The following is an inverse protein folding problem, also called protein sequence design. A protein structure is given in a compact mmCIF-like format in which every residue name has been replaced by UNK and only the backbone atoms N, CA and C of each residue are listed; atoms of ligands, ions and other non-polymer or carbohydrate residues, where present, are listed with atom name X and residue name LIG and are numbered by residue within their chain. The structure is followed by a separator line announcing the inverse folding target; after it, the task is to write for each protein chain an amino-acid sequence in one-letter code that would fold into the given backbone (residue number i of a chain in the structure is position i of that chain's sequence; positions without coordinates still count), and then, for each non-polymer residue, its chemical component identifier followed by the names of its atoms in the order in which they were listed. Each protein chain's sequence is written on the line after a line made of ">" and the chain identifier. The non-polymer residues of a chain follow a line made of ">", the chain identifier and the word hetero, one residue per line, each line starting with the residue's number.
data_IF_222501463716
#
_entry.id   IF_222501463716
#
_cell.length_a   1.000
_cell.length_b   1.000
_cell.length_c   1.000
_cell.angle_alpha   90.00
_cell.angle_beta   90.00
_cell.angle_gamma   90.00
#
_symmetry.space_group_name_H-M   'P 1'
#
loop_
_entity.id
_entity.type
_entity.pdbx_description
1 polymer ?
#
# COMPACT_ATOMS: atom_id res chain seq x y z
N UNK A 1 -2.74 14.78 37.10
CA UNK A 1 -1.69 15.10 36.17
C UNK A 1 -2.63 13.74 34.48
N UNK A 2 -2.94 14.75 33.91
CA UNK A 2 -3.50 13.77 32.57
C UNK A 2 -2.67 12.59 32.44
N UNK A 3 -3.02 11.12 32.62
CA UNK A 3 -2.31 10.36 31.47
C UNK A 3 -2.59 10.40 30.06
N UNK A 4 -1.18 10.81 29.92
CA UNK A 4 -1.23 11.08 27.91
C UNK A 4 -1.60 9.49 27.50
N UNK A 5 -2.53 9.49 27.09
CA UNK A 5 -3.08 8.38 26.23
C UNK A 5 -2.33 8.39 24.54
N UNK A 6 -1.27 8.71 24.85
CA UNK A 6 -0.62 8.84 23.20
C UNK A 6 -0.50 7.07 22.75
N UNK A 7 -1.19 6.08 23.04
CA UNK A 7 -1.26 5.02 22.73
C UNK A 7 -0.90 5.61 20.41
N UNK A 8 0.29 4.34 19.71
CA UNK A 8 -0.52 4.85 18.58
C UNK A 8 -1.68 4.40 18.30
N UNK A 9 -2.29 5.16 17.50
CA UNK A 9 -3.52 4.69 16.78
C UNK A 9 -2.72 3.82 15.62
N UNK A 10 -3.85 2.49 15.94
CA UNK A 10 -3.18 1.65 14.57
C UNK A 10 -3.26 2.28 13.67
N UNK A 11 -2.37 2.25 12.98
CA UNK A 11 -2.65 2.23 11.26
C UNK A 11 -3.15 1.48 10.50
N UNK A 12 -4.32 1.29 10.50
CA UNK A 12 -4.97 0.50 10.02
C UNK A 12 -6.03 1.90 8.98
N UNK A 13 -5.55 1.06 7.90
CA UNK A 13 -5.72 2.24 6.68
C UNK A 13 -5.17 3.08 6.45
N UNK A 14 -4.05 2.89 6.88
CA UNK A 14 -2.63 3.51 5.34
C UNK A 14 -2.39 2.55 5.41
N UNK A 15 -2.00 3.27 3.68
CA UNK A 15 -1.26 2.34 2.70
C UNK A 15 -0.01 2.93 2.14
N UNK A 16 1.26 1.95 2.29
CA UNK A 16 2.65 2.37 1.65
C UNK A 16 3.00 1.71 0.42
N UNK A 17 3.31 2.97 0.04
CA UNK A 17 4.22 1.68 -1.61
C UNK A 17 5.17 2.07 -1.25
N UNK A 18 5.65 0.65 -1.36
CA UNK A 18 7.21 0.26 -0.62
C UNK A 18 8.26 0.47 -2.01
N UNK A 19 7.69 0.17 -3.14
CA UNK A 19 8.82 0.25 -4.33
C UNK A 19 7.86 0.48 -5.59
N UNK A 20 8.74 1.55 -6.53
CA UNK A 20 7.87 1.15 -7.91
C UNK A 20 9.43 1.09 -8.66
N UNK A 21 9.12 0.24 -9.51
CA UNK A 21 10.60 -0.07 -10.48
C UNK A 21 10.21 -0.81 -12.05
N UNK A 22 10.85 -0.09 -13.12
CA UNK A 22 10.74 -1.08 -14.37
C UNK A 22 11.74 -1.53 -14.79
N UNK A 23 11.13 -3.06 -14.59
CA UNK A 23 11.63 -4.40 -15.14
C UNK A 23 12.02 -3.85 -16.97
N UNK A 24 13.26 -4.42 -17.19
CA UNK A 24 13.72 -4.38 -18.71
C UNK A 24 14.52 -5.77 -19.13
N UNK A 25 14.18 -6.59 -18.46
CA UNK A 25 14.72 -7.87 -18.82
C UNK A 25 13.65 -8.49 -19.86
N UNK A 26 14.16 -8.89 -20.89
CA UNK A 26 13.68 -10.08 -21.81
C UNK A 26 12.65 -9.35 -22.36
N UNK A 27 12.87 -8.65 -23.83
CA UNK A 27 11.63 -8.04 -24.59
C UNK A 27 10.27 -7.86 -24.60
N UNK A 28 10.16 -7.36 -22.83
CA UNK A 28 8.79 -6.91 -22.41
C UNK A 28 9.48 -5.54 -21.39
N UNK A 29 8.94 -4.40 -21.48
CA UNK A 29 9.16 -3.55 -20.89
C UNK A 29 8.18 -3.52 -19.77
N UNK A 30 8.48 -3.54 -18.64
CA UNK A 30 6.98 -3.76 -17.54
C UNK A 30 7.31 -3.02 -16.32
N UNK A 31 5.99 -2.47 -15.90
CA UNK A 31 6.03 -1.87 -14.93
C UNK A 31 5.31 -2.42 -13.41
N UNK A 32 6.53 -2.34 -12.35
CA UNK A 32 5.63 -3.49 -11.08
C UNK A 32 5.59 -2.11 -9.87
N UNK A 33 4.98 -2.77 -8.51
CA UNK A 33 4.66 -2.30 -7.75
C UNK A 33 4.55 -3.29 -6.66
N UNK A 34 4.91 -2.49 -5.78
CA UNK A 34 4.56 -3.30 -4.11
C UNK A 34 4.32 -1.90 -3.41
N UNK A 35 3.27 -2.97 -2.53
CA UNK A 35 2.59 -1.81 -1.50
C UNK A 35 2.31 -2.75 -0.26
N UNK A 36 1.84 -1.83 1.44
CA UNK A 36 1.51 -2.75 2.77
C UNK A 36 0.75 -1.74 3.06
N UNK A 37 -0.24 -2.82 3.27
CA UNK A 37 -1.16 -1.66 4.65
C UNK A 37 -0.61 -1.67 6.06
N UNK A 38 -0.89 -0.80 6.64
CA UNK A 38 -0.05 -0.53 7.84
C UNK A 38 1.23 -0.80 7.72
N UNK A 39 2.09 -0.35 9.06
CA UNK A 39 3.31 -0.95 9.29
C UNK A 39 3.35 -2.31 9.32
N UNK A 40 2.67 -3.30 9.56
CA UNK A 40 2.80 -4.71 9.82
C UNK A 40 2.23 -5.49 9.05
N UNK A 41 1.33 -5.05 7.93
CA UNK A 41 0.76 -5.49 7.17
C UNK A 41 1.02 -6.36 6.29
N UNK A 42 0.39 -7.32 5.53
CA UNK A 42 0.94 -8.37 4.10
C UNK A 42 1.75 -7.12 3.50
N UNK A 43 2.58 -7.65 2.71
CA UNK A 43 2.85 -7.24 1.44
C UNK A 43 2.32 -7.93 -0.07
N UNK A 44 1.93 -6.83 -1.16
CA UNK A 44 0.94 -7.15 -2.23
C UNK A 44 2.18 -6.69 -2.99
N UNK A 45 2.03 -7.66 -4.35
CA UNK A 45 2.79 -6.99 -5.42
C UNK A 45 1.85 -6.82 -6.44
N UNK A 46 2.04 -5.79 -7.49
CA UNK A 46 1.65 -5.62 -8.69
C UNK A 46 2.09 -5.69 -9.87
N UNK A 47 2.11 -6.09 -11.16
CA UNK A 47 2.35 -6.18 -12.32
C UNK A 47 2.17 -5.28 -13.29
N UNK A 48 1.48 -4.27 -12.67
CA UNK A 48 1.06 -2.94 -13.25
C UNK A 48 0.83 -1.67 -12.39
N UNK A 49 1.80 -0.47 -12.93
CA UNK A 49 1.33 0.84 -11.58
C UNK A 49 -0.13 0.83 -11.86
N UNK A 50 -0.78 0.71 -12.36
CA UNK A 50 -2.49 0.48 -13.15
C UNK A 50 -3.17 0.00 -11.97
N UNK A 51 -2.60 -1.58 -12.30
CA UNK A 51 -3.54 -2.25 -11.31
C UNK A 51 -2.96 -2.06 -10.00
N UNK A 52 -1.76 -1.39 -9.08
CA UNK A 52 -2.15 -0.74 -7.81
C UNK A 52 -2.55 0.41 -7.93
N UNK A 53 -3.09 1.39 -8.67
CA UNK A 53 -3.71 2.55 -8.68
C UNK A 53 -5.22 2.10 -8.28
N UNK A 54 -5.75 1.11 -9.35
CA UNK A 54 -6.78 0.45 -9.16
C UNK A 54 -7.30 -0.34 -7.72
N UNK A 55 -6.29 -0.95 -6.93
CA UNK A 55 -6.00 -1.07 -5.18
C UNK A 55 -6.64 -0.48 -5.15
N UNK A 56 -5.25 0.54 -4.49
CA UNK A 56 -5.74 2.06 -3.72
C UNK A 56 -6.93 2.41 -3.42
N UNK A 57 -7.43 2.74 -4.99
CA UNK A 57 -8.57 3.83 -5.48
C UNK A 57 -9.93 3.25 -5.01
N UNK A 58 -9.76 1.67 -5.19
CA UNK A 58 -10.74 0.54 -5.51
C UNK A 58 -11.40 0.28 -4.03
N UNK A 59 -10.25 -0.66 -3.40
CA UNK A 59 -10.45 -1.85 -2.18
C UNK A 59 -10.30 -0.69 -0.99
N UNK A 60 -9.04 0.04 -0.80
CA UNK A 60 -8.88 0.58 0.36
C UNK A 60 -9.19 2.49 0.30
N UNK A 61 -9.86 3.07 -0.74
CA UNK A 61 -10.32 4.18 -0.28
C UNK A 61 -11.98 4.18 -0.05
N UNK A 62 -12.69 3.20 -0.63
CA UNK A 62 -14.08 3.04 -0.24
C UNK A 62 -14.05 1.93 0.96
N UNK A 63 -13.36 1.79 1.19
CA UNK A 63 -13.83 1.02 3.16
C UNK A 63 -14.08 2.47 4.02
N UNK A 64 -15.13 2.26 4.63
CA UNK A 64 -14.98 3.22 6.03
C UNK A 64 -14.08 3.10 6.80
N UNK A 65 -13.73 4.01 7.98
CA UNK A 65 -12.79 3.87 8.66
C UNK A 65 -13.50 3.15 9.51
N UNK A 66 -12.96 2.07 9.71
CA UNK A 66 -13.34 1.06 10.99
C UNK A 66 -13.42 1.67 12.31
#
# INVERSE_FOLDING_TARGET
>A
MEQDDNRPVPDEGRVYVLRVWHDTREDEASWHATVREGSHGARRSFASVDACIEHLYGELLRRPPR
#
